data_IF_237109872947
#
_entry.id   IF_237109872947
#
_cell.length_a   1.000
_cell.length_b   1.000
_cell.length_c   1.000
_cell.angle_alpha   90.00
_cell.angle_beta   90.00
_cell.angle_gamma   90.00
#
_symmetry.space_group_name_H-M   'P 1'
#
loop_
_entity.id
_entity.type
_entity.pdbx_description
1 polymer ?
#
# COMPACT_ATOMS: atom_id res chain seq x y z
N UNK A 1 14.92 9.22 -11.76
CA UNK A 1 14.02 9.77 -11.01
C UNK A 1 15.14 10.48 -9.66
N UNK A 2 14.83 11.79 -9.29
CA UNK A 2 15.91 12.27 -8.14
C UNK A 2 14.56 11.33 -6.89
N UNK A 3 15.33 11.04 -5.98
CA UNK A 3 14.93 10.53 -4.71
C UNK A 3 13.32 11.54 -4.59
N UNK A 4 13.89 12.56 -4.37
CA UNK A 4 12.55 14.01 -4.21
C UNK A 4 11.51 13.47 -5.15
N UNK A 5 11.21 13.12 -6.61
CA UNK A 5 10.54 13.16 -6.91
C UNK A 5 9.25 11.70 -6.80
N UNK A 6 9.62 10.87 -5.67
CA UNK A 6 9.25 9.55 -5.25
C UNK A 6 7.37 9.26 -4.86
N UNK A 7 7.23 8.73 -5.75
CA UNK A 7 5.70 9.22 -5.32
C UNK A 7 4.64 8.57 -4.07
N UNK A 8 5.96 7.83 -3.47
CA UNK A 8 5.50 7.38 -2.23
C UNK A 8 6.68 7.61 -0.85
N UNK A 9 6.14 7.63 0.31
CA UNK A 9 7.07 7.27 1.21
C UNK A 9 6.60 5.80 1.67
N UNK A 10 7.93 5.14 2.52
CA UNK A 10 7.32 4.06 2.96
C UNK A 10 8.52 3.93 4.28
N UNK A 11 7.80 4.37 5.32
CA UNK A 11 7.91 4.36 6.70
C UNK A 11 8.09 3.25 7.29
N UNK A 12 9.30 2.79 7.91
CA UNK A 12 9.85 1.21 8.29
C UNK A 12 9.85 1.51 9.87
N UNK A 13 9.19 0.76 11.05
CA UNK A 13 9.28 0.75 12.31
C UNK A 13 10.03 -0.78 12.74
N UNK A 14 10.12 -0.53 13.91
CA UNK A 14 11.47 -1.56 14.31
C UNK A 14 10.71 -3.21 14.81
N UNK A 15 9.51 -3.04 14.59
CA UNK A 15 8.88 -4.68 14.98
C UNK A 15 7.68 -4.90 13.35
N UNK A 16 8.82 -4.72 12.05
CA UNK A 16 8.27 -5.10 11.23
C UNK A 16 7.01 -4.30 10.43
N UNK A 17 6.10 -3.48 11.71
CA UNK A 17 4.94 -2.86 10.93
C UNK A 17 5.89 -1.80 9.92
N UNK A 18 5.20 -1.46 8.66
CA UNK A 18 5.16 -0.53 7.41
C UNK A 18 4.31 0.44 7.48
N UNK A 19 4.14 1.82 7.21
CA UNK A 19 3.26 2.90 6.52
C UNK A 19 3.93 3.19 4.94
N UNK A 20 2.92 3.11 4.16
CA UNK A 20 2.88 3.34 2.77
C UNK A 20 2.12 5.01 2.47
N UNK A 21 2.65 5.87 2.53
CA UNK A 21 1.80 7.01 2.11
C UNK A 21 1.96 7.52 0.52
N UNK A 22 1.12 7.82 0.60
CA UNK A 22 1.28 9.05 -0.79
C UNK A 22 2.19 10.19 -0.38
N UNK A 23 3.06 10.84 -1.35
CA UNK A 23 3.80 12.34 -1.09
C UNK A 23 3.32 13.66 -1.72
N UNK A 24 2.85 13.20 -2.70
CA UNK A 24 2.62 14.23 -3.62
C UNK A 24 1.23 13.90 -4.40
N UNK A 25 1.04 14.87 -5.32
CA UNK A 25 -0.12 14.57 -6.07
C UNK A 25 -0.28 13.42 -7.39
N UNK A 26 1.09 13.14 -7.21
CA UNK A 26 1.23 11.59 -8.54
C UNK A 26 1.09 10.73 -7.70
N UNK A 27 1.28 10.51 -6.17
CA UNK A 27 1.40 9.64 -5.20
C UNK A 27 -0.26 9.11 -4.93
N UNK A 28 -0.89 10.14 -5.07
CA UNK A 28 -2.33 9.96 -4.99
C UNK A 28 -3.19 9.75 -5.95
N UNK A 29 -2.76 10.47 -6.86
CA UNK A 29 -3.39 9.86 -8.43
C UNK A 29 -3.12 8.37 -8.46
N UNK A 30 -2.20 7.72 -8.45
CA UNK A 30 -1.09 6.59 -8.57
C UNK A 30 -2.72 5.48 -7.43
N UNK A 31 -2.32 5.98 -6.81
CA UNK A 31 -3.20 5.01 -5.31
C UNK A 31 -4.75 4.68 -5.47
N UNK A 32 -5.39 5.98 -6.02
CA UNK A 32 -6.59 6.54 -6.39
C UNK A 32 -7.14 5.41 -7.73
N UNK A 33 -6.15 5.27 -9.18
CA UNK A 33 -5.89 4.82 -9.74
C UNK A 33 -6.18 3.40 -9.77
N UNK A 34 -5.14 2.60 -8.64
CA UNK A 34 -5.02 1.35 -7.98
C UNK A 34 -5.78 1.00 -7.46
N UNK A 35 -6.80 1.84 -6.50
CA UNK A 35 -8.09 1.43 -5.89
C UNK A 35 -9.45 1.37 -6.48
N UNK A 36 -9.25 2.24 -7.75
CA UNK A 36 -10.60 1.94 -8.31
C UNK A 36 -10.33 1.18 -9.57
N UNK A 37 -9.11 0.32 -9.84
CA UNK A 37 -8.92 -0.89 -11.36
C UNK A 37 -9.97 -1.95 -10.59
N UNK A 38 -9.97 -2.66 -9.11
CA UNK A 38 -10.76 -3.61 -8.98
C UNK A 38 -12.58 -3.35 -8.60
N UNK A 39 -13.03 -1.88 -9.23
CA UNK A 39 -14.40 -1.73 -8.98
C UNK A 39 -15.44 -2.43 -10.01
N UNK A 40 -14.74 -2.40 -11.01
CA UNK A 40 -15.61 -3.35 -11.90
C UNK A 40 -16.28 -4.74 -11.16
N UNK A 41 -15.02 -5.57 -11.00
CA UNK A 41 -14.68 -6.98 -10.55
C UNK A 41 -15.54 -6.78 -9.08
N UNK A 42 -15.52 -5.91 -8.68
CA UNK A 42 -16.28 -5.84 -6.89
C UNK A 42 -17.82 -5.57 -7.45
N UNK A 43 -18.04 -4.83 -8.40
CA UNK A 43 -19.58 -4.20 -9.23
C UNK A 43 -20.04 -5.59 -9.49
N UNK A 44 -19.29 -6.42 -10.33
CA UNK A 44 -19.70 -7.48 -11.02
C UNK A 44 -20.09 -8.75 -9.80
N UNK A 45 -19.04 -9.24 -8.83
CA UNK A 45 -19.47 -9.47 -7.82
C UNK A 45 -20.97 -9.66 -6.94
N UNK A 46 -21.01 -8.14 -6.85
CA UNK A 46 -22.13 -7.59 -6.39
C UNK A 46 -23.63 -8.35 -6.73
N UNK A 47 -23.39 -8.15 -7.95
CA UNK A 47 -24.51 -8.07 -9.04
C UNK A 47 -24.93 -9.96 -8.86
N UNK A 48 -23.67 -10.49 -9.16
CA UNK A 48 -23.56 -12.20 -8.91
C UNK A 48 -24.40 -13.01 -8.28
N UNK A 49 -24.26 -12.05 -7.13
CA UNK A 49 -24.72 -12.32 -5.65
C UNK A 49 -25.74 -12.04 -5.43
N UNK A 50 -26.31 -10.73 -5.94
CA UNK A 50 -28.14 -10.32 -5.82
C UNK A 50 -28.73 -11.42 -7.15
N UNK A 51 -28.03 -12.11 -7.87
CA UNK A 51 -29.23 -12.83 -8.58
C UNK A 51 -28.52 -14.09 -8.67
N UNK A 52 -28.13 -14.88 -8.43
CA UNK A 52 -27.90 -16.29 -7.94
C UNK A 52 -27.46 -16.23 -5.96
N UNK A 53 -28.28 -15.90 -5.89
CA UNK A 53 -27.57 -16.24 -4.41
C UNK A 53 -27.67 -17.97 -3.80
N UNK A 54 -28.37 -18.66 -4.57
CA UNK A 54 -28.37 -20.04 -3.91
C UNK A 54 -27.82 -20.90 -5.11
N UNK A 55 -26.83 -20.64 -6.03
CA UNK A 55 -26.01 -20.73 -7.00
C UNK A 55 -25.26 -22.14 -6.46
N UNK A 56 -25.23 -23.26 -7.29
CA UNK A 56 -24.02 -24.25 -6.75
C UNK A 56 -22.90 -23.52 -6.76
N UNK A 57 -22.35 -22.84 -7.88
CA UNK A 57 -21.35 -22.54 -8.22
C UNK A 57 -20.40 -21.33 -7.11
N UNK A 58 -21.39 -21.11 -6.05
CA UNK A 58 -21.48 -19.49 -5.16
C UNK A 58 -20.25 -19.86 -4.81
N UNK A 59 -19.99 -20.32 -3.73
CA UNK A 59 -18.57 -21.04 -2.64
C UNK A 59 -17.28 -21.03 -3.81
N UNK A 60 -17.47 -21.51 -4.73
CA UNK A 60 -16.08 -21.78 -5.95
C UNK A 60 -16.43 -19.72 -6.43
N UNK A 61 -16.91 -19.33 -6.97
CA UNK A 61 -16.66 -17.72 -6.94
C UNK A 61 -16.20 -17.05 -5.88
N UNK A 62 -16.57 -16.94 -4.58
CA UNK A 62 -16.68 -16.62 -3.80
C UNK A 62 -15.14 -16.78 -3.10
N UNK A 63 -14.77 -17.89 -3.24
CA UNK A 63 -13.42 -18.11 -3.23
C UNK A 63 -12.27 -17.64 -4.45
N UNK A 64 -13.00 -17.58 -5.63
CA UNK A 64 -12.17 -16.66 -6.76
C UNK A 64 -11.55 -15.61 -6.07
N UNK A 65 -12.84 -14.95 -6.22
CA UNK A 65 -12.98 -13.34 -5.92
C UNK A 65 -12.06 -13.12 -4.45
N UNK A 66 -12.41 -14.10 -3.26
CA UNK A 66 -11.61 -13.56 -2.25
C UNK A 66 -9.76 -13.72 -2.49
N UNK A 67 -9.48 -14.86 -3.02
CA UNK A 67 -7.94 -14.97 -3.61
C UNK A 67 -7.74 -14.01 -4.60
N UNK A 68 -8.87 -13.78 -5.69
CA UNK A 68 -8.27 -12.24 -6.36
C UNK A 68 -8.46 -11.07 -5.69
N UNK A 69 -8.75 -10.49 -4.82
CA UNK A 69 -9.05 -9.62 -3.85
C UNK A 69 -7.33 -9.56 -3.09
N UNK A 70 -6.95 -10.66 -2.64
CA UNK A 70 -5.86 -10.99 -1.64
C UNK A 70 -4.60 -10.90 -2.64
N UNK A 71 -4.86 -11.24 -3.92
CA UNK A 71 -3.43 -11.06 -5.52
C UNK A 71 -3.44 -9.92 -5.01
N UNK A 72 -4.63 -9.03 -5.41
CA UNK A 72 -4.24 -7.82 -5.74
C UNK A 72 -3.79 -6.36 -5.05
N UNK A 73 -4.35 -6.75 -3.68
CA UNK A 73 -3.96 -5.81 -2.57
C UNK A 73 -2.06 -6.64 -1.99
N UNK A 74 -1.29 -7.54 -2.55
CA UNK A 74 -0.42 -7.87 -2.02
C UNK A 74 0.45 -7.57 -3.52
N UNK A 75 -0.21 -6.97 -4.57
CA UNK A 75 0.32 -6.58 -5.62
C UNK A 75 0.46 -5.32 -5.65
N UNK A 76 -0.31 -4.64 -4.80
CA UNK A 76 -0.57 -3.13 -4.60
C UNK A 76 0.35 -2.94 -3.29
N UNK A 77 0.56 -3.50 -2.81
CA UNK A 77 1.52 -3.73 -1.48
C UNK A 77 3.06 -3.28 -2.20
N UNK A 78 3.37 -4.85 -3.01
CA UNK A 78 4.50 -4.56 -4.19
C UNK A 78 5.14 -3.51 -4.63
N UNK A 79 4.18 -3.46 -5.20
CA UNK A 79 3.93 -2.27 -6.54
C UNK A 79 4.32 -1.02 -6.03
N UNK A 80 3.51 -0.46 -5.18
CA UNK A 80 4.04 0.59 -4.31
C UNK A 80 5.40 0.54 -3.84
N UNK A 81 5.54 -0.38 -2.89
CA UNK A 81 7.36 -0.43 -2.11
C UNK A 81 7.91 -0.15 -3.36
N UNK A 82 7.92 -1.18 -4.29
CA UNK A 82 9.28 -0.88 -5.59
C UNK A 82 9.44 1.05 -6.28
N UNK A 83 7.67 1.50 -6.09
CA UNK A 83 7.82 3.26 -6.25
C UNK A 83 8.25 4.08 -4.83
N UNK A 84 8.42 3.58 -3.80
CA UNK A 84 8.87 4.59 -2.18
C UNK A 84 9.54 4.80 -2.14
N UNK A 85 10.07 5.59 -1.66
CA UNK A 85 11.07 5.78 -0.94
C UNK A 85 11.22 5.21 0.76
N UNK A 86 12.17 4.89 0.81
CA UNK A 86 12.11 4.20 2.69
C UNK A 86 13.14 4.58 3.25
N UNK A 87 12.10 4.87 4.49
CA UNK A 87 12.58 5.68 5.86
C UNK A 87 12.54 4.83 6.63
N UNK A 88 13.75 4.88 6.93
CA UNK A 88 13.95 3.88 8.85
C UNK A 88 14.14 4.98 9.78
N UNK A 89 12.93 4.95 10.42
CA UNK A 89 12.79 5.99 11.53
C UNK A 89 13.98 5.61 12.70
N UNK A 90 14.59 4.66 13.01
CA UNK A 90 15.22 4.57 13.78
C UNK A 90 16.31 5.04 13.32
N UNK A 91 16.61 5.01 12.02
CA UNK A 91 18.27 5.59 11.46
C UNK A 91 17.68 6.92 11.86
N UNK A 92 16.69 7.83 11.34
CA UNK A 92 16.46 8.86 11.66
C UNK A 92 16.56 9.61 12.99
N UNK A 93 16.12 8.68 14.33
CA UNK A 93 16.03 9.08 15.61
C UNK A 93 17.17 8.78 15.76
N UNK A 94 18.33 8.09 15.68
CA UNK A 94 19.92 7.56 15.86
C UNK A 94 20.80 9.18 15.19
N UNK A 95 20.53 9.56 14.14
CA UNK A 95 21.12 10.61 13.60
C UNK A 95 20.58 11.63 14.32
N UNK A 96 19.26 12.00 14.53
CA UNK A 96 18.66 13.50 15.38
C UNK A 96 19.76 13.29 16.89
N UNK A 97 19.72 12.24 17.48
CA UNK A 97 20.89 12.44 18.93
C UNK A 97 22.08 12.34 18.78
N UNK A 98 22.99 12.10 17.77
CA UNK A 98 24.13 12.33 17.49
C UNK A 98 24.15 13.70 16.80
N UNK A 99 23.30 14.55 16.13
CA UNK A 99 23.45 15.70 16.04
C UNK A 99 23.03 16.57 17.44
N UNK A 100 22.05 16.32 18.10
CA UNK A 100 22.31 16.97 19.37
C UNK A 100 23.83 16.75 20.39
N UNK A 101 24.31 15.86 20.43
CA UNK A 101 25.40 15.52 21.31
C UNK A 101 26.29 16.79 20.41
N UNK A 102 26.77 16.66 19.33
CA UNK A 102 27.23 17.45 18.58
C UNK A 102 27.16 18.66 18.77
N UNK A 103 25.92 19.72 19.47
CA UNK A 103 25.45 20.99 19.46
C UNK A 103 25.95 21.30 20.93
N UNK A 104 26.04 20.03 21.46
CA UNK A 104 25.70 20.40 23.24
C UNK A 104 27.46 20.27 23.27
N UNK A 105 28.28 19.89 22.42
CA UNK A 105 29.84 19.85 22.92
C UNK A 105 30.70 20.74 22.08
N UNK A 106 29.72 22.08 21.75
CA UNK A 106 30.63 23.16 21.03
C UNK A 106 29.84 24.48 21.90
#
# INVERSE_FOLDING_TARGET
MRDDDKPFVLTKYRWGGFNIEPRNARGWRLMLTWLALPLPLIGGFALFTEKQPDSPAFAAVLAVFILGMALWAIGGIIWMRARAEVVDVEQLIRLKREQERKQRGR
#
